data_IF_358340633301
#
_entry.id   IF_358340633301
#
_cell.length_a   1.000
_cell.length_b   1.000
_cell.length_c   1.000
_cell.angle_alpha   90.00
_cell.angle_beta   90.00
_cell.angle_gamma   90.00
#
_symmetry.space_group_name_H-M   'P 1'
#
loop_
_entity.id
_entity.type
_entity.pdbx_description
1 polymer ?
#
# COMPACT_ATOMS: atom_id res chain seq x y z
N UNK A 1 -20.53 -26.94 -27.15
CA UNK A 1 -22.46 -28.01 -27.51
C UNK A 1 -21.95 -28.44 -28.77
N UNK A 2 -22.24 -29.54 -28.23
CA UNK A 2 -22.59 -30.88 -28.90
C UNK A 2 -23.81 -31.69 -29.20
N UNK A 3 -24.45 -31.77 -30.28
CA UNK A 3 -25.71 -32.51 -30.56
C UNK A 3 -25.67 -33.64 -31.91
N UNK A 4 -25.89 -34.68 -31.07
CA UNK A 4 -25.77 -36.63 -32.04
C UNK A 4 -24.12 -36.62 -32.24
N UNK A 5 -22.93 -35.91 -31.45
CA UNK A 5 -21.62 -36.15 -31.61
C UNK A 5 -20.94 -35.36 -33.13
N UNK A 6 -22.10 -34.39 -33.31
CA UNK A 6 -22.11 -33.09 -33.99
C UNK A 6 -20.98 -31.55 -33.27
N UNK A 7 -20.04 -31.60 -33.24
CA UNK A 7 -19.46 -30.12 -33.08
C UNK A 7 -20.23 -29.22 -33.24
N UNK A 8 -20.72 -28.36 -32.76
CA UNK A 8 -22.42 -26.97 -33.00
C UNK A 8 -21.24 -25.61 -32.82
N UNK A 9 -20.35 -25.48 -31.60
CA UNK A 9 -19.90 -24.53 -31.37
C UNK A 9 -18.94 -24.37 -29.93
N UNK A 10 -18.16 -23.60 -29.79
CA UNK A 10 -17.38 -23.10 -28.26
C UNK A 10 -17.82 -22.06 -27.90
N UNK A 11 -18.69 -21.55 -26.88
CA UNK A 11 -18.67 -20.62 -26.26
C UNK A 11 -17.83 -20.11 -24.94
N UNK A 12 -16.71 -19.44 -25.26
CA UNK A 12 -15.94 -18.97 -23.93
C UNK A 12 -16.64 -17.53 -23.41
N UNK A 13 -16.42 -17.59 -22.07
CA UNK A 13 -16.43 -16.54 -21.29
C UNK A 13 -15.45 -16.20 -20.65
N UNK A 14 -14.98 -15.50 -20.45
CA UNK A 14 -13.68 -14.31 -20.24
C UNK A 14 -14.12 -13.61 -18.82
N UNK A 15 -13.44 -13.40 -17.84
CA UNK A 15 -13.75 -11.85 -17.54
C UNK A 15 -12.36 -10.63 -17.94
N UNK A 16 -12.96 -9.44 -18.18
CA UNK A 16 -11.82 -8.97 -18.73
C UNK A 16 -11.38 -8.34 -18.16
N UNK A 17 -9.91 -7.99 -17.73
CA UNK A 17 -9.06 -7.18 -16.98
C UNK A 17 -9.46 -5.68 -17.01
N UNK A 18 -9.48 -5.20 -15.60
CA UNK A 18 -9.62 -3.84 -15.55
C UNK A 18 -8.83 -3.07 -16.24
N UNK A 19 -9.46 -1.74 -16.84
CA UNK A 19 -8.83 -0.90 -17.47
C UNK A 19 -7.82 -0.43 -17.10
N UNK A 20 -7.36 -0.08 -15.26
CA UNK A 20 -6.95 0.65 -14.65
C UNK A 20 -5.40 -0.33 -14.49
N UNK A 21 -6.04 -1.20 -14.33
CA UNK A 21 -4.89 -2.81 -14.09
C UNK A 21 -3.25 -2.80 -14.54
N UNK A 22 -3.52 -2.68 -15.58
CA UNK A 22 -1.97 -2.73 -16.70
C UNK A 22 -0.98 -1.20 -16.17
N UNK A 23 -1.79 -0.01 -16.05
CA UNK A 23 -1.05 1.41 -15.56
C UNK A 23 -1.08 1.34 -13.90
N UNK A 24 -1.99 1.02 -13.58
CA UNK A 24 -1.40 0.41 -11.40
C UNK A 24 -0.32 -0.37 -11.85
N UNK A 25 0.12 -2.11 -12.53
CA UNK A 25 1.11 -2.58 -12.28
C UNK A 25 2.44 -1.89 -12.84
N UNK A 26 2.29 -1.10 -13.55
CA UNK A 26 3.52 -0.20 -14.60
C UNK A 26 3.79 0.70 -13.30
N UNK A 27 3.20 1.69 -12.81
CA UNK A 27 3.01 2.37 -11.56
C UNK A 27 3.49 1.88 -10.14
N UNK A 28 3.67 0.80 -10.18
CA UNK A 28 4.22 -0.44 -9.03
C UNK A 28 5.38 -0.46 -9.44
N UNK A 29 5.51 -1.09 -10.36
CA UNK A 29 7.17 -1.26 -11.16
C UNK A 29 7.92 -0.14 -10.90
N UNK A 30 7.33 0.69 -11.65
CA UNK A 30 8.33 2.07 -11.27
C UNK A 30 8.51 2.68 -10.07
N UNK A 31 8.20 2.33 -9.04
CA UNK A 31 8.44 2.48 -7.73
C UNK A 31 9.38 1.59 -6.92
N UNK A 32 9.96 0.61 -7.46
CA UNK A 32 10.58 -0.56 -7.51
C UNK A 32 9.98 -1.67 -6.52
N UNK A 33 8.99 -2.04 -6.71
CA UNK A 33 7.55 -3.04 -6.57
C UNK A 33 7.64 -4.04 -7.54
N UNK A 34 8.00 -5.37 -6.95
CA UNK A 34 7.83 -6.47 -7.89
C UNK A 34 5.95 -6.70 -7.42
N UNK A 35 5.38 -7.26 -8.87
CA UNK A 35 4.10 -7.36 -8.70
C UNK A 35 4.18 -8.92 -9.34
N UNK A 36 3.42 -9.35 -8.48
CA UNK A 36 3.08 -11.20 -8.47
C UNK A 36 1.92 -11.46 -8.22
N UNK A 37 1.28 -12.63 -9.29
CA UNK A 37 0.18 -12.62 -9.64
C UNK A 37 0.10 -13.90 -9.43
N UNK A 38 -0.85 -14.07 -8.03
CA UNK A 38 -1.16 -15.51 -7.26
C UNK A 38 -2.58 -16.12 -7.94
N UNK A 39 -3.42 -16.89 -8.84
CA UNK A 39 -4.53 -17.70 -9.08
C UNK A 39 -4.51 -19.27 -8.78
N UNK A 40 -5.92 -19.76 -8.91
CA UNK A 40 -5.86 -20.92 -9.20
C UNK A 40 -6.38 -21.40 -10.31
N UNK A 41 -6.33 -20.53 -11.40
CA UNK A 41 -6.78 -20.68 -12.83
C UNK A 41 -5.84 -21.25 -13.18
N UNK A 42 -5.59 -22.42 -14.42
CA UNK A 42 -4.82 -23.02 -15.23
C UNK A 42 -3.57 -22.17 -15.52
N UNK A 43 -2.56 -22.51 -15.91
CA UNK A 43 -1.17 -22.51 -16.57
C UNK A 43 -1.75 -21.10 -17.81
N UNK A 44 -2.50 -21.84 -18.55
CA UNK A 44 -2.53 -20.97 -19.76
C UNK A 44 -3.19 -19.77 -19.65
N UNK A 45 -4.46 -19.62 -18.68
CA UNK A 45 -5.39 -18.56 -17.94
C UNK A 45 -4.38 -17.77 -17.98
N UNK A 46 -3.94 -18.13 -16.85
CA UNK A 46 -3.03 -17.13 -15.66
C UNK A 46 -1.83 -16.30 -16.46
N UNK A 47 -0.83 -17.43 -17.35
CA UNK A 47 -0.12 -16.02 -17.97
C UNK A 47 -0.64 -15.28 -19.22
N UNK A 48 -1.87 -15.41 -19.82
CA UNK A 48 -2.58 -15.27 -20.73
C UNK A 48 -3.23 -13.17 -20.27
N UNK A 49 -4.00 -13.41 -18.94
CA UNK A 49 -4.33 -12.42 -18.25
C UNK A 49 -2.68 -11.80 -17.81
N UNK A 50 -2.33 -12.73 -17.30
CA UNK A 50 -0.73 -11.39 -16.81
C UNK A 50 0.25 -11.10 -18.01
N UNK A 51 0.24 -11.62 -18.66
CA UNK A 51 0.76 -10.71 -20.19
C UNK A 51 0.02 -9.80 -20.43
N UNK A 52 -1.71 -9.69 -20.48
CA UNK A 52 -2.10 -8.21 -20.79
C UNK A 52 -2.22 -7.55 -19.28
N UNK A 53 -1.85 -8.01 -18.09
CA UNK A 53 -2.05 -6.82 -16.93
C UNK A 53 -0.60 -6.08 -17.49
N UNK A 54 0.71 -6.96 -17.56
CA UNK A 54 2.06 -6.61 -17.51
C UNK A 54 2.49 -7.29 -16.40
N UNK A 55 2.06 -8.17 -15.78
CA UNK A 55 2.68 -9.08 -14.73
C UNK A 55 3.52 -10.09 -15.06
N UNK A 56 5.25 -9.57 -15.08
CA UNK A 56 6.36 -10.96 -15.18
C UNK A 56 6.18 -12.52 -14.68
N UNK A 57 5.59 -12.27 -13.60
CA UNK A 57 5.83 -13.17 -12.08
C UNK A 57 4.52 -13.67 -11.73
N UNK A 58 3.96 -15.18 -12.22
CA UNK A 58 2.84 -16.02 -12.24
C UNK A 58 3.14 -17.23 -11.41
N UNK A 59 2.25 -17.51 -10.53
CA UNK A 59 1.82 -18.53 -9.66
C UNK A 59 0.69 -19.08 -10.05
N UNK A 60 0.30 -20.06 -10.93
CA UNK A 60 -0.73 -20.20 -11.51
C UNK A 60 -1.00 -21.91 -10.52
N UNK A 61 -2.62 -22.50 -10.82
CA UNK A 61 -3.16 -23.47 -10.48
C UNK A 61 -2.65 -23.74 -9.14
N UNK A 62 -2.77 -22.27 -8.09
CA UNK A 62 -2.42 -22.30 -6.51
C UNK A 62 -3.62 -22.74 -5.92
N UNK A 63 -4.27 -23.83 -5.26
CA UNK A 63 -5.43 -23.82 -4.55
C UNK A 63 -5.28 -23.10 -3.00
N UNK A 64 -6.01 -22.77 -2.35
CA UNK A 64 -6.66 -21.78 -2.02
C UNK A 64 -5.16 -22.43 -0.46
N UNK A 65 -5.28 -23.33 0.33
CA UNK A 65 -4.11 -24.28 0.92
C UNK A 65 -3.16 -23.48 0.72
N UNK A 66 -2.56 -23.57 -0.23
CA UNK A 66 -0.69 -23.35 -0.83
C UNK A 66 -0.99 -21.93 -1.33
N UNK A 67 -1.53 -21.26 -1.00
CA UNK A 67 -1.36 -19.50 -1.16
C UNK A 67 -0.55 -19.55 -0.02
N UNK A 68 -1.09 -19.48 0.94
CA UNK A 68 -0.27 -19.34 2.29
C UNK A 68 1.28 -19.53 2.27
N UNK A 69 1.45 -20.74 1.71
CA UNK A 69 3.31 -21.26 1.24
C UNK A 69 3.41 -20.27 0.46
N UNK A 70 3.01 -20.12 -0.88
CA UNK A 70 3.73 -18.54 -1.97
C UNK A 70 4.24 -17.72 -1.26
N UNK A 71 2.96 -16.84 -0.19
CA UNK A 71 3.56 -16.18 0.29
C UNK A 71 5.02 -16.06 1.49
N UNK A 72 4.93 -17.24 1.89
CA UNK A 72 6.01 -17.08 2.76
C UNK A 72 7.33 -17.63 2.03
N UNK A 73 7.13 -18.20 0.93
CA UNK A 73 8.09 -18.09 -0.40
C UNK A 73 8.68 -16.82 -0.20
N UNK A 74 7.87 -16.33 -0.42
CA UNK A 74 8.10 -14.60 -0.71
C UNK A 74 8.49 -13.56 -0.02
N UNK A 75 8.29 -13.73 1.65
CA UNK A 75 8.52 -13.28 2.33
C UNK A 75 10.17 -13.24 2.62
N UNK A 76 10.75 -14.73 2.25
CA UNK A 76 12.12 -14.75 2.15
C UNK A 76 13.06 -13.84 1.19
N UNK A 77 12.06 -13.01 0.78
CA UNK A 77 13.13 -12.57 -0.34
C UNK A 77 12.78 -10.79 -0.49
N UNK A 78 11.47 -10.55 0.74
CA UNK A 78 11.35 -9.29 0.74
C UNK A 78 9.68 -9.06 1.89
N UNK A 79 9.49 -7.88 2.12
CA UNK A 79 7.98 -7.47 2.91
C UNK A 79 7.14 -7.78 1.72
N UNK A 80 6.21 -8.40 1.70
CA UNK A 80 5.06 -8.64 1.11
C UNK A 80 4.05 -8.02 1.18
N UNK A 81 3.10 -7.13 0.90
CA UNK A 81 1.84 -6.86 0.22
C UNK A 81 1.10 -7.63 -0.41
N UNK A 82 -0.17 -8.04 0.05
CA UNK A 82 -1.23 -9.12 0.05
C UNK A 82 -1.71 -8.31 -0.87
N UNK A 83 -2.56 -8.15 -1.49
CA UNK A 83 -3.81 -7.40 -2.30
C UNK A 83 -4.89 -8.70 -3.13
N UNK A 84 -6.08 -8.65 -2.18
CA UNK A 84 -7.69 -9.52 -2.85
C UNK A 84 -8.45 -8.94 -2.11
N UNK A 85 -9.90 -9.69 -2.81
CA UNK A 85 -11.20 -9.40 -2.35
C UNK A 85 -11.54 -9.74 -0.97
N UNK A 86 -11.06 -10.70 -0.53
CA UNK A 86 -10.77 -10.56 0.76
C UNK A 86 -11.91 -12.14 1.22
N UNK A 87 -12.59 -12.35 0.58
CA UNK A 87 -13.72 -13.62 0.72
C UNK A 87 -12.91 -14.91 1.33
N UNK A 88 -12.15 -15.00 -0.14
CA UNK A 88 -11.56 -16.69 -0.31
C UNK A 88 -9.86 -16.49 0.50
N UNK A 89 -9.65 -15.29 -0.10
CA UNK A 89 -7.97 -14.68 0.68
C UNK A 89 -7.57 -14.11 2.14
N UNK A 90 -8.74 -14.40 3.07
CA UNK A 90 -8.44 -13.95 4.15
C UNK A 90 -7.10 -14.15 4.93
N UNK A 91 -7.21 -15.89 4.80
CA UNK A 91 -5.86 -16.19 5.71
C UNK A 91 -4.56 -16.05 5.10
N UNK A 92 -4.63 -15.36 3.75
CA UNK A 92 -3.59 -14.94 2.91
C UNK A 92 -2.92 -13.28 3.25
N UNK A 93 -4.20 -12.87 3.58
CA UNK A 93 -4.24 -11.29 3.56
C UNK A 93 -3.57 -11.02 5.25
N UNK A 94 -3.52 -12.03 6.40
CA UNK A 94 -3.65 -12.32 8.01
C UNK A 94 -2.13 -12.82 7.56
N UNK A 95 -1.29 -13.17 6.59
CA UNK A 95 -0.03 -14.02 6.77
C UNK A 95 0.86 -13.14 5.79
N UNK A 96 0.24 -12.01 5.06
CA UNK A 96 1.33 -10.81 4.41
C UNK A 96 1.85 -10.81 5.62
N UNK A 97 3.04 -9.50 5.43
CA UNK A 97 3.28 -8.43 6.02
C UNK A 97 2.07 -7.35 5.96
N UNK A 98 1.27 -7.04 5.14
CA UNK A 98 0.35 -6.21 4.97
C UNK A 98 -0.88 -6.86 4.58
N UNK A 99 -1.93 -6.93 5.06
CA UNK A 99 -2.63 -7.78 3.99
C UNK A 99 -3.71 -6.05 3.57
N UNK A 100 -3.87 -6.22 2.33
CA UNK A 100 -5.04 -4.97 1.67
C UNK A 100 -6.06 -5.96 0.87
N UNK A 101 -7.62 -5.55 1.35
CA UNK A 101 -8.68 -5.86 0.83
C UNK A 101 -8.83 -4.53 -0.15
N UNK A 102 -9.39 -5.06 -1.10
CA UNK A 102 -9.94 -4.54 -2.50
C UNK A 102 -11.78 -4.10 -2.75
N UNK A 103 -12.32 -3.58 -3.13
CA UNK A 103 -13.72 -3.27 -3.16
C UNK A 103 -14.63 -3.53 -2.06
N UNK A 104 -15.59 -3.33 -1.58
CA UNK A 104 -16.82 -2.84 -0.56
C UNK A 104 -16.53 -4.55 0.02
N UNK A 105 -15.50 -4.82 0.83
CA UNK A 105 -15.62 -6.35 0.66
C UNK A 105 -16.64 -6.43 2.37
N UNK A 106 -16.75 -8.18 2.01
CA UNK A 106 -17.63 -8.76 3.31
C UNK A 106 -16.81 -7.97 4.62
N UNK A 107 -17.62 -7.96 5.58
CA UNK A 107 -17.09 -7.68 7.51
C UNK A 107 -15.84 -9.41 7.27
N UNK A 108 -15.88 -10.14 6.74
CA UNK A 108 -14.81 -11.24 6.59
C UNK A 108 -13.63 -10.53 5.89
N UNK A 109 -13.43 -9.56 5.06
CA UNK A 109 -12.57 -9.08 4.43
C UNK A 109 -11.49 -7.93 5.25
N UNK A 110 -13.00 -7.05 6.19
CA UNK A 110 -12.45 -6.08 6.75
C UNK A 110 -11.56 -6.61 7.93
N UNK A 111 -12.30 -7.61 8.34
CA UNK A 111 -11.32 -8.29 9.83
C UNK A 111 -10.28 -8.92 9.30
N UNK A 112 -9.70 -9.21 8.46
CA UNK A 112 -8.73 -10.11 7.43
C UNK A 112 -7.72 -9.05 7.10
N UNK A 113 -7.88 -7.92 6.93
CA UNK A 113 -7.12 -7.00 6.10
C UNK A 113 -6.60 -5.88 7.32
N UNK A 114 -5.30 -5.11 6.91
CA UNK A 114 -4.44 -3.77 7.66
C UNK A 114 -5.48 -2.74 7.05
N UNK A 115 -5.10 -3.08 5.45
CA UNK A 115 -5.85 -2.11 4.26
C UNK A 115 -6.62 -2.45 3.66
N UNK A 116 -8.49 -1.47 3.99
CA UNK A 116 -9.40 -1.59 3.30
C UNK A 116 -9.63 -0.21 2.04
N UNK A 117 -9.72 -0.76 1.16
CA UNK A 117 -9.68 0.40 -0.02
C UNK A 117 -11.34 -0.35 -0.74
N UNK A 118 -12.00 0.71 -0.19
CA UNK A 118 -13.79 0.59 -0.45
C UNK A 118 -13.44 0.48 -2.54
N UNK A 119 -12.66 1.28 -2.95
CA UNK A 119 -12.78 1.00 -4.45
C UNK A 119 -11.99 -0.47 -4.73
N UNK A 120 -13.16 -1.19 -5.82
CA UNK A 120 -12.72 -2.25 -6.52
C UNK A 120 -11.40 -2.12 -7.46
N UNK A 121 -10.32 -1.11 -7.60
CA UNK A 121 -9.19 -0.89 -8.46
C UNK A 121 -8.20 -0.78 -7.55
N UNK A 122 -7.58 -1.44 -8.93
CA UNK A 122 -6.20 -1.60 -8.45
C UNK A 122 -5.01 0.35 -8.63
N UNK A 123 -5.58 0.96 -8.74
CA UNK A 123 -4.92 2.06 -8.78
C UNK A 123 -5.50 2.58 -7.73
N UNK A 124 -5.72 2.46 -6.58
CA UNK A 124 -6.04 2.97 -5.33
C UNK A 124 -5.31 2.55 -4.10
N UNK A 125 -4.64 1.18 -4.61
CA UNK A 125 -3.38 0.66 -4.26
C UNK A 125 -2.10 0.99 -4.26
N UNK A 126 -2.03 2.05 -5.64
CA UNK A 126 -0.83 2.62 -5.92
C UNK A 126 -1.08 4.60 -5.25
N UNK A 127 -2.11 4.20 -5.13
CA UNK A 127 -2.22 6.00 -4.41
C UNK A 127 -1.96 5.74 -2.95
N UNK A 128 -2.57 4.77 -1.92
CA UNK A 128 -2.51 4.31 -0.73
C UNK A 128 -1.02 4.24 -0.42
N UNK A 129 0.15 3.40 -1.33
CA UNK A 129 1.30 3.15 -1.25
C UNK A 129 1.88 4.75 -1.24
N UNK A 130 1.77 5.91 -1.87
CA UNK A 130 2.02 7.33 -2.46
C UNK A 130 1.52 8.13 -1.25
N UNK A 131 0.42 7.59 -0.86
CA UNK A 131 0.31 8.43 0.78
C UNK A 131 0.65 8.15 1.79
N UNK A 132 1.34 6.54 2.04
CA UNK A 132 1.64 6.24 2.70
C UNK A 132 3.05 6.57 3.23
N UNK A 133 4.11 7.11 1.89
CA UNK A 133 5.42 7.60 1.29
C UNK A 133 5.12 9.05 2.09
N UNK A 134 4.36 9.60 1.19
CA UNK A 134 4.20 11.22 1.89
C UNK A 134 3.80 11.72 3.33
N UNK A 135 3.16 10.60 4.04
CA UNK A 135 2.50 10.36 5.54
C UNK A 135 4.26 10.44 6.50
N UNK A 136 4.87 9.42 5.97
CA UNK A 136 6.05 9.05 6.76
C UNK A 136 6.97 10.06 6.47
N UNK A 137 7.32 10.73 5.40
CA UNK A 137 8.00 12.03 5.08
C UNK A 137 7.51 13.14 6.15
N UNK A 138 6.55 13.03 5.78
CA UNK A 138 5.74 14.24 6.64
C UNK A 138 6.02 14.02 8.72
N UNK A 139 5.94 13.23 8.69
CA UNK A 139 6.16 12.60 10.23
C UNK A 139 7.68 12.83 10.59
N UNK A 140 8.94 12.42 10.09
CA UNK A 140 10.38 13.12 9.90
C UNK A 140 10.40 14.25 9.82
N UNK A 141 9.81 14.80 9.18
CA UNK A 141 10.27 16.29 8.79
C UNK A 141 9.60 17.19 10.00
N UNK A 142 8.45 16.96 10.22
CA UNK A 142 7.66 17.19 11.79
C UNK A 142 8.70 16.75 13.11
N UNK A 143 9.01 15.58 13.00
CA UNK A 143 10.07 15.08 14.59
C UNK A 143 10.85 16.20 13.96
N UNK A 144 11.97 16.37 13.12
CA UNK A 144 12.96 16.86 13.02
C UNK A 144 13.26 18.16 13.44
N UNK A 145 11.78 19.31 13.25
CA UNK A 145 11.40 20.44 13.75
C UNK A 145 11.94 20.26 14.92
N UNK A 146 10.52 19.70 15.36
CA UNK A 146 10.54 19.35 16.63
C UNK A 146 11.98 19.19 18.09
N UNK A 147 12.24 18.38 17.16
CA UNK A 147 13.83 18.65 17.61
C UNK A 147 14.76 19.44 17.77
N UNK A 148 15.19 20.05 16.48
CA UNK A 148 15.70 21.43 16.43
C UNK A 148 15.18 22.15 17.31
N UNK A 149 13.77 22.72 17.46
CA UNK A 149 13.87 23.93 18.12
C UNK A 149 14.10 23.10 19.80
N UNK A 150 13.84 22.31 20.30
CA UNK A 150 14.44 22.12 21.17
C UNK A 150 15.68 21.66 21.88
N UNK A 151 16.55 21.72 20.69
CA UNK A 151 18.21 21.45 21.07
C UNK A 151 18.70 22.94 20.94
N UNK A 152 18.21 24.01 20.31
CA UNK A 152 18.36 24.97 20.29
C UNK A 152 17.69 26.08 21.72
N UNK A 153 16.62 25.35 21.69
CA UNK A 153 15.74 26.18 23.27
C UNK A 153 16.62 26.22 24.02
N UNK A 154 16.55 24.45 24.45
CA UNK A 154 17.34 23.78 26.00
C UNK A 154 18.42 24.68 26.30
N UNK A 155 19.92 24.55 25.34
CA UNK A 155 21.09 25.20 26.07
C UNK A 155 20.99 26.59 26.35
N UNK A 156 20.29 27.27 25.41
CA UNK A 156 19.83 28.80 26.06
C UNK A 156 19.17 29.13 27.15
N UNK A 157 18.05 28.28 27.32
CA UNK A 157 17.25 28.28 28.40
C UNK A 157 18.31 28.04 30.09
N UNK A 158 18.81 26.79 29.92
CA UNK A 158 19.99 26.54 30.48
C UNK A 158 21.09 27.67 30.96
N UNK A 159 21.01 28.79 30.06
CA UNK A 159 22.12 29.62 30.56
C UNK A 159 23.83 29.41 30.23
N UNK A 160 23.52 28.31 29.23
CA UNK A 160 25.23 28.16 28.83
C UNK A 160 25.35 28.94 27.24
N UNK A 161 24.53 30.11 27.17
CA UNK A 161 25.23 30.82 26.20
C UNK A 161 24.95 32.45 27.03
N UNK A 162 25.72 32.77 27.78
CA UNK A 162 26.38 34.31 29.12
C UNK A 162 25.67 35.60 28.57
N UNK A 163 25.64 35.49 27.07
CA UNK A 163 25.69 36.93 25.95
C UNK A 163 23.84 36.93 26.16
N UNK A 164 23.35 35.83 25.97
CA UNK A 164 22.00 35.77 26.16
C UNK A 164 20.81 35.50 27.05
N UNK A 165 20.57 36.42 27.53
CA UNK A 165 19.53 36.51 29.06
C UNK A 165 17.95 35.66 27.91
N UNK A 166 17.43 34.66 28.13
CA UNK A 166 16.10 34.32 27.58
C UNK A 166 15.12 34.77 28.34
N UNK A 167 14.25 35.42 28.03
CA UNK A 167 12.94 35.71 28.44
C UNK A 167 12.02 34.67 28.52
N UNK A 168 10.98 34.22 29.15
CA UNK A 168 10.14 33.22 29.26
C UNK A 168 9.02 33.38 27.87
N UNK A 169 8.78 34.43 27.61
CA UNK A 169 8.45 34.74 26.48
C UNK A 169 8.74 34.75 25.10
N UNK A 170 9.89 34.59 24.58
CA UNK A 170 10.91 34.47 23.67
C UNK A 170 10.31 32.53 23.67
N UNK A 171 10.58 31.75 24.75
CA UNK A 171 10.48 30.52 25.22
C UNK A 171 8.57 29.72 24.65
N UNK A 172 7.63 30.78 24.92
CA UNK A 172 6.58 30.66 24.24
C UNK A 172 6.44 30.69 23.47
N UNK A 173 6.70 32.05 22.69
CA UNK A 173 6.79 32.56 21.62
C UNK A 173 6.99 31.48 20.44
N UNK A 174 8.40 30.99 20.63
CA UNK A 174 8.99 29.32 20.23
C UNK A 174 8.24 28.47 19.55
N UNK A 175 7.60 28.07 21.27
CA UNK A 175 6.87 26.94 21.29
C UNK A 175 5.48 26.79 20.37
N UNK A 176 4.91 28.26 20.16
CA UNK A 176 3.78 28.89 19.70
C UNK A 176 4.09 28.38 17.98
N UNK A 177 5.26 28.60 17.46
CA UNK A 177 5.82 28.37 16.43
C UNK A 177 6.12 27.05 15.76
N UNK A 178 6.84 26.54 16.49
CA UNK A 178 6.87 24.78 16.57
C UNK A 178 5.62 24.13 16.02
N UNK A 179 4.25 24.52 16.85
CA UNK A 179 3.62 24.05 16.96
C UNK A 179 2.69 24.29 15.62
N UNK A 180 2.69 25.29 15.14
CA UNK A 180 2.27 26.39 13.51
C UNK A 180 3.08 25.53 12.98
N UNK A 181 4.31 25.72 12.62
CA UNK A 181 5.13 24.58 11.98
C UNK A 181 4.27 22.79 11.66
N UNK A 182 4.29 22.44 12.84
CA UNK A 182 3.89 21.05 12.91
C UNK A 182 2.54 20.82 11.90
N UNK A 183 1.49 22.15 12.02
CA UNK A 183 0.46 21.86 11.49
C UNK A 183 0.41 22.68 10.25
N UNK A 184 1.11 23.18 9.88
CA UNK A 184 1.01 23.65 8.01
C UNK A 184 2.12 22.68 7.39
N UNK A 185 2.89 21.81 7.94
CA UNK A 185 3.57 20.76 7.39
C UNK A 185 2.28 19.70 7.34
N UNK A 186 1.57 19.01 8.30
CA UNK A 186 0.44 18.34 8.49
C UNK A 186 -0.60 19.00 7.05
N UNK A 187 -1.37 20.16 6.91
CA UNK A 187 -1.83 20.68 5.79
C UNK A 187 -1.81 20.03 4.38
N UNK A 188 -0.15 20.10 4.03
CA UNK A 188 0.61 19.64 2.94
C UNK A 188 0.02 18.42 2.32
N UNK A 189 -0.24 17.57 3.52
CA UNK A 189 -0.77 15.91 2.74
C UNK A 189 -2.15 15.98 2.50
N UNK A 190 -3.43 17.03 2.37
CA UNK A 190 -4.28 17.36 1.77
C UNK A 190 -3.60 17.38 0.13
N UNK A 191 -2.43 18.01 -0.39
CA UNK A 191 -2.10 18.48 -1.82
C UNK A 191 -1.62 17.47 -2.53
N UNK A 192 -1.52 15.95 -1.87
CA UNK A 192 -0.74 14.77 -2.46
C UNK A 192 -2.02 14.12 -2.91
N UNK A 193 -3.08 14.36 -3.15
CA UNK A 193 -4.19 13.63 -3.20
C UNK A 193 -4.57 14.59 -5.19
#
# INVERSE_FOLDING_TARGET
FMEDDVYLGMITVADPIKKDSQEAIQQLENIVIEVVMITGDNEATANAIAHQAGVHKVYASVLPSQKEAVIQKLKKRGKVAMVGDGINDAPVLVRADIGVAIGAGTDVAIDSADIVLMNSKLSDVVSMIRLSKGTLRNIHENLFWAFAYNALLIPMAAGLYPSIQMNPMWGAAAMSLSSFTVCMNALRLNMLN
#
